data_IF_005495348118
#
_entry.id   IF_005495348118
#
_cell.length_a   1.000
_cell.length_b   1.000
_cell.length_c   1.000
_cell.angle_alpha   90.00
_cell.angle_beta   90.00
_cell.angle_gamma   90.00
#
_symmetry.space_group_name_H-M   'P 1'
#
loop_
_entity.id
_entity.type
_entity.pdbx_description
1 polymer ?
#
# COMPACT_ATOMS: atom_id res chain seq x y z
N UNK A 1 -7.18 16.71 40.63
CA UNK A 1 -7.00 16.04 39.36
C UNK A 1 -7.05 17.32 38.23
N UNK A 2 -6.14 17.80 37.68
CA UNK A 2 -6.29 19.12 36.87
C UNK A 2 -6.87 18.45 35.49
N UNK A 3 -7.20 20.09 34.72
CA UNK A 3 -8.02 19.44 33.93
C UNK A 3 -7.40 18.73 32.85
N UNK A 4 -6.00 19.07 32.84
CA UNK A 4 -5.30 17.97 31.86
C UNK A 4 -4.90 17.05 31.69
N UNK A 5 -5.43 16.28 33.43
CA UNK A 5 -5.05 14.59 33.87
C UNK A 5 -6.33 14.41 33.43
N UNK A 6 -7.72 14.87 34.06
CA UNK A 6 -8.63 14.59 33.13
C UNK A 6 -8.93 13.80 31.87
N UNK A 7 -8.04 15.37 31.27
CA UNK A 7 -7.96 14.82 29.17
C UNK A 7 -7.74 13.37 28.90
N UNK A 8 -6.65 13.39 29.48
CA UNK A 8 -5.32 12.31 29.60
C UNK A 8 -5.93 10.27 30.40
N UNK A 9 -7.00 10.80 31.59
CA UNK A 9 -7.24 9.44 32.32
C UNK A 9 -8.77 10.01 33.01
N UNK A 10 -9.37 9.71 31.39
CA UNK A 10 -10.68 9.82 32.33
C UNK A 10 -11.47 8.22 33.33
N UNK A 11 -12.30 8.70 34.56
CA UNK A 11 -12.78 7.60 34.88
C UNK A 11 -13.67 6.55 34.20
N UNK A 12 -14.19 6.82 33.06
CA UNK A 12 -14.64 5.92 32.17
C UNK A 12 -14.70 6.32 30.71
N UNK A 13 -14.62 5.21 30.04
CA UNK A 13 -14.23 5.84 28.25
C UNK A 13 -15.69 6.34 27.95
N UNK A 14 -15.59 7.48 26.76
CA UNK A 14 -16.18 8.51 26.28
C UNK A 14 -16.25 8.08 24.71
N UNK A 15 -16.90 9.00 24.38
CA UNK A 15 -16.86 8.66 23.02
C UNK A 15 -16.12 9.69 22.45
N UNK A 16 -14.75 10.53 23.16
CA UNK A 16 -14.29 11.23 23.04
C UNK A 16 -12.78 10.21 22.60
N UNK A 17 -12.46 9.42 23.22
CA UNK A 17 -11.29 8.45 23.34
C UNK A 17 -11.43 7.23 21.99
N UNK A 18 -12.96 6.61 21.89
CA UNK A 18 -13.44 5.92 21.02
C UNK A 18 -13.01 7.05 19.29
N UNK A 19 -13.36 8.50 19.28
CA UNK A 19 -13.37 8.60 18.47
C UNK A 19 -11.41 9.17 18.13
N UNK A 20 -10.82 9.28 19.20
CA UNK A 20 -9.70 9.41 19.09
C UNK A 20 -8.96 7.85 18.34
N UNK A 21 -9.16 7.15 19.06
CA UNK A 21 -8.90 5.91 18.76
C UNK A 21 -8.96 5.34 17.26
N UNK A 22 -10.33 6.05 16.80
CA UNK A 22 -11.02 5.74 15.41
C UNK A 22 -10.14 6.54 13.96
N UNK A 23 -10.13 7.77 14.45
CA UNK A 23 -9.39 9.00 13.99
C UNK A 23 -7.76 8.08 13.25
N UNK A 24 -6.84 7.60 14.35
CA UNK A 24 -6.09 7.01 14.66
C UNK A 24 -6.17 5.88 13.54
N UNK A 25 -7.10 4.96 13.90
CA UNK A 25 -7.31 3.72 12.78
C UNK A 25 -7.48 4.25 11.34
N UNK A 26 -8.18 5.02 11.10
CA UNK A 26 -8.44 5.85 9.90
C UNK A 26 -7.35 6.06 8.95
N UNK A 27 -6.58 6.76 10.01
CA UNK A 27 -5.40 7.63 9.49
C UNK A 27 -4.72 7.36 7.87
N UNK A 28 -4.25 6.07 8.25
CA UNK A 28 -3.74 5.75 6.69
C UNK A 28 -4.22 5.27 5.64
N UNK A 29 -5.31 5.02 5.90
CA UNK A 29 -6.73 4.51 4.63
C UNK A 29 -7.01 6.17 4.35
N UNK A 30 -6.82 7.57 5.18
CA UNK A 30 -7.37 8.32 4.28
C UNK A 30 -5.96 8.60 3.69
N UNK A 31 -4.95 8.65 4.13
CA UNK A 31 -3.38 8.84 3.76
C UNK A 31 -3.40 8.24 1.59
N UNK A 32 -3.46 6.66 1.97
CA UNK A 32 -3.29 6.35 0.63
C UNK A 32 -4.74 7.05 -0.75
N UNK A 33 -5.50 7.80 -0.05
CA UNK A 33 -6.20 8.67 -1.00
C UNK A 33 -5.52 10.35 -1.73
N UNK A 34 -4.78 10.56 -0.64
CA UNK A 34 -4.11 12.09 -0.74
C UNK A 34 -2.78 12.21 -1.40
N UNK A 35 -2.39 11.37 -1.09
CA UNK A 35 -0.29 11.30 -1.31
C UNK A 35 0.45 10.39 -1.96
N UNK A 36 0.98 10.24 -2.56
CA UNK A 36 2.16 9.31 -2.67
C UNK A 36 2.97 9.60 -2.14
N UNK A 37 3.88 8.60 -1.09
CA UNK A 37 4.62 8.62 0.12
C UNK A 37 4.31 9.16 1.04
N UNK A 38 3.00 9.68 1.70
CA UNK A 38 2.75 10.05 3.14
C UNK A 38 2.45 8.98 3.91
N UNK A 39 1.90 7.70 3.64
CA UNK A 39 1.49 6.36 3.97
C UNK A 39 2.24 5.78 4.90
N UNK A 40 3.73 5.55 5.14
CA UNK A 40 4.66 5.03 5.92
C UNK A 40 4.39 6.06 7.22
N UNK A 41 4.42 7.12 7.05
CA UNK A 41 4.27 8.72 8.06
C UNK A 41 3.70 8.09 8.87
N UNK A 42 1.97 8.42 7.71
CA UNK A 42 0.51 8.16 8.46
C UNK A 42 0.34 6.46 9.28
N UNK A 43 0.81 5.79 8.79
CA UNK A 43 1.04 4.46 9.54
C UNK A 43 1.70 4.35 10.85
N UNK A 44 2.86 4.77 10.73
CA UNK A 44 3.49 5.30 12.45
C UNK A 44 3.01 6.07 13.18
N UNK A 45 2.24 6.88 12.85
CA UNK A 45 1.14 7.92 13.61
C UNK A 45 0.09 6.81 14.04
N UNK A 46 -0.60 6.40 12.96
CA UNK A 46 -1.93 5.47 13.47
C UNK A 46 -1.32 4.50 14.44
N UNK A 47 -0.10 3.20 14.61
CA UNK A 47 0.56 2.73 15.76
C UNK A 47 0.43 3.39 16.86
N UNK A 48 1.27 4.73 16.69
CA UNK A 48 1.99 5.03 18.03
C UNK A 48 0.44 5.91 18.72
N UNK A 49 0.04 6.39 18.20
CA UNK A 49 -1.52 7.44 18.75
C UNK A 49 -2.44 6.15 19.25
N UNK A 50 -2.70 4.65 18.25
CA UNK A 50 -3.64 4.11 18.62
C UNK A 50 -3.21 3.51 19.42
N UNK A 51 -2.56 2.60 19.60
CA UNK A 51 -1.65 1.36 20.20
C UNK A 51 -0.99 1.76 21.23
N UNK A 52 0.04 2.95 20.86
CA UNK A 52 0.33 3.72 22.40
C UNK A 52 -0.58 3.89 23.25
N UNK A 53 -1.54 4.93 23.25
CA UNK A 53 -2.00 5.21 24.06
C UNK A 53 -3.55 4.11 24.58
N UNK A 54 -4.06 3.25 23.40
CA UNK A 54 -4.39 2.12 23.96
C UNK A 54 -3.69 1.06 25.18
N UNK A 55 -2.35 1.28 24.90
CA UNK A 55 -1.34 0.25 25.99
C UNK A 55 -1.71 1.33 27.57
N UNK A 56 -1.15 2.85 26.94
CA UNK A 56 -1.51 3.25 28.11
C UNK A 56 -2.46 3.56 29.26
N UNK A 57 -3.65 3.34 28.52
CA UNK A 57 -5.05 3.45 28.87
C UNK A 57 -5.42 1.87 29.42
N UNK A 58 -4.98 1.03 28.98
CA UNK A 58 -5.08 -0.51 29.37
C UNK A 58 -4.56 -0.44 31.01
N UNK A 59 -3.11 -0.09 31.10
CA UNK A 59 -2.43 -0.16 31.87
C UNK A 59 -2.78 0.76 32.85
N UNK A 60 -3.25 1.69 32.86
CA UNK A 60 -3.77 3.09 33.83
C UNK A 60 -5.00 2.89 34.89
N UNK A 61 -6.08 2.46 33.47
CA UNK A 61 -7.29 2.53 33.91
C UNK A 61 -7.78 1.25 33.41
N UNK A 62 -7.83 0.31 32.64
CA UNK A 62 -8.14 -0.56 31.71
C UNK A 62 -9.36 -1.76 32.92
N UNK A 63 -8.96 -1.70 33.92
CA UNK A 63 -9.73 -2.79 34.83
C UNK A 63 -10.53 -1.86 35.40
N UNK A 64 -10.57 -0.77 36.16
CA UNK A 64 -12.06 0.36 35.84
C UNK A 64 -12.63 0.24 35.16
N UNK A 65 -12.60 0.76 33.62
CA UNK A 65 -12.92 0.59 32.69
C UNK A 65 -13.99 -0.08 32.55
N UNK A 66 -13.03 -1.32 32.44
CA UNK A 66 -14.07 -2.78 32.20
C UNK A 66 -15.19 -2.67 33.14
N UNK A 67 -15.09 -2.71 34.63
CA UNK A 67 -15.82 -2.98 35.70
C UNK A 67 -17.36 -1.34 35.31
N UNK A 68 -17.00 -0.37 35.11
CA UNK A 68 -17.84 0.64 35.13
C UNK A 68 -18.62 0.41 33.58
N UNK A 69 -18.06 0.32 32.73
CA UNK A 69 -18.38 0.84 31.69
C UNK A 69 -17.94 -0.42 29.94
N UNK A 70 -17.98 -1.78 30.42
CA UNK A 70 -17.14 -3.00 29.16
C UNK A 70 -17.42 -2.94 27.97
N UNK A 71 -18.87 -3.16 27.65
CA UNK A 71 -19.13 -2.94 26.47
C UNK A 71 -18.19 -1.30 25.74
N UNK A 72 -17.88 -0.34 25.96
CA UNK A 72 -17.35 0.91 25.45
C UNK A 72 -16.25 1.12 25.94
N UNK A 73 -15.45 -0.06 26.70
CA UNK A 73 -13.99 -0.29 26.78
C UNK A 73 -13.67 -0.90 26.16
N UNK A 74 -14.44 -1.88 25.61
CA UNK A 74 -14.11 -3.30 24.79
C UNK A 74 -14.07 -2.52 23.25
N UNK A 75 -14.84 -1.85 23.09
CA UNK A 75 -15.04 -0.64 21.61
C UNK A 75 -13.41 0.22 21.95
N UNK A 76 -13.14 0.94 22.44
CA UNK A 76 -12.06 1.93 22.11
C UNK A 76 -10.80 0.92 22.68
N UNK A 77 -10.57 -0.47 23.75
CA UNK A 77 -9.71 -0.98 23.16
C UNK A 77 -9.66 -1.57 21.70
N UNK A 78 -10.50 -2.06 21.30
CA UNK A 78 -10.58 -2.87 19.80
C UNK A 78 -10.18 -1.97 18.84
N UNK A 79 -10.56 -0.29 18.67
CA UNK A 79 -10.09 0.27 18.03
C UNK A 79 -8.67 0.91 17.94
N UNK A 80 -8.02 0.83 19.29
CA UNK A 80 -6.84 1.26 19.64
C UNK A 80 -5.81 0.11 18.72
N UNK A 81 -6.54 -0.98 19.06
CA UNK A 81 -5.57 -2.55 18.76
C UNK A 81 -5.91 -2.83 17.86
N UNK A 82 -7.19 -2.06 16.55
CA UNK A 82 -7.09 -2.72 15.34
C UNK A 82 -6.44 -2.11 14.28
N UNK A 83 -5.60 -0.68 14.58
CA UNK A 83 -4.60 -0.13 14.28
C UNK A 83 -2.99 -1.00 13.97
N UNK A 84 -3.38 -1.95 14.86
CA UNK A 84 -2.04 -3.12 14.33
C UNK A 84 -2.50 -3.64 12.98
N UNK A 85 -3.82 -3.93 12.72
CA UNK A 85 -4.18 -4.47 11.82
C UNK A 85 -4.28 -3.87 10.15
N UNK A 86 -3.19 -2.16 10.27
CA UNK A 86 -2.70 -1.32 9.35
C UNK A 86 -1.32 -1.95 9.19
N UNK A 87 -0.63 -2.68 9.47
CA UNK A 87 0.50 -3.19 9.28
C UNK A 87 0.63 -4.02 8.45
N UNK A 88 -0.47 -4.96 8.49
CA UNK A 88 -0.45 -5.97 7.70
C UNK A 88 -1.68 -5.28 6.58
N UNK A 89 -2.35 -5.00 6.32
CA UNK A 89 -3.46 -4.21 5.35
C UNK A 89 -2.77 -3.30 4.50
N UNK A 90 -2.08 -2.05 4.81
CA UNK A 90 -1.54 -0.77 4.21
C UNK A 90 -0.07 -1.24 3.34
N UNK A 91 0.62 -2.13 3.45
CA UNK A 91 1.79 -2.28 2.57
C UNK A 91 0.92 -3.50 1.77
N UNK A 92 -0.27 -3.80 1.41
CA UNK A 92 -0.44 -4.69 0.43
C UNK A 92 -1.31 -3.68 -0.62
N UNK A 93 -2.14 -2.78 0.10
CA UNK A 93 -3.06 -1.65 -0.72
C UNK A 93 -1.96 -0.65 -1.19
N UNK A 94 -1.02 -0.86 -0.80
CA UNK A 94 0.31 0.56 -1.53
C UNK A 94 0.35 -0.32 -2.90
N UNK A 95 0.76 -1.71 -2.33
CA UNK A 95 1.65 -2.37 -3.83
C UNK A 95 0.33 -2.48 -4.74
N UNK A 96 -0.87 -2.85 -4.12
CA UNK A 96 -1.84 -2.57 -5.02
C UNK A 96 -2.11 -1.39 -5.95
N UNK A 97 -1.97 -0.13 -5.23
CA UNK A 97 -2.23 0.61 -5.95
C UNK A 97 -1.13 1.37 -6.96
N UNK A 98 0.35 1.04 -6.56
CA UNK A 98 1.51 1.20 -7.42
C UNK A 98 0.92 0.29 -8.60
N UNK A 99 0.66 -1.32 -8.62
CA UNK A 99 0.64 -2.27 -9.21
C UNK A 99 -0.65 -2.15 -10.89
N UNK A 100 -1.35 -1.32 -10.17
CA UNK A 100 -2.29 -0.85 -10.82
C UNK A 100 -2.20 0.75 -11.71
N UNK A 101 -1.48 1.83 -11.19
CA UNK A 101 -0.86 3.10 -12.03
C UNK A 101 -0.05 2.37 -13.05
N UNK A 102 1.09 1.41 -12.29
CA UNK A 102 2.03 0.97 -13.52
C UNK A 102 1.22 0.40 -14.42
N UNK A 103 0.54 -0.18 -14.15
CA UNK A 103 -0.47 -0.97 -15.37
C UNK A 103 -1.22 -0.13 -16.11
N UNK A 104 -1.93 1.09 -15.71
CA UNK A 104 -2.65 2.46 -17.05
C UNK A 104 -1.47 3.03 -17.43
N UNK A 105 0.07 3.25 -16.81
CA UNK A 105 0.50 3.73 -17.32
C UNK A 105 1.55 2.53 -18.69
N UNK A 106 1.28 1.63 -18.88
CA UNK A 106 1.58 0.45 -19.32
C UNK A 106 0.81 0.28 -20.95
N UNK A 107 -0.47 0.26 -20.30
CA UNK A 107 -1.56 0.65 -20.97
C UNK A 107 -2.05 1.50 -21.99
N UNK A 108 -1.53 2.92 -21.84
CA UNK A 108 -1.45 3.68 -22.45
C UNK A 108 -0.25 4.29 -23.36
N UNK A 109 0.71 3.60 -22.96
CA UNK A 109 1.74 3.17 -23.70
C UNK A 109 1.45 2.49 -24.72
N UNK A 110 1.07 1.22 -24.84
CA UNK A 110 0.66 0.17 -25.32
C UNK A 110 -0.19 0.26 -26.42
N UNK A 111 -1.29 1.19 -25.91
CA UNK A 111 -2.13 1.82 -27.16
C UNK A 111 -1.55 2.77 -28.02
N UNK A 112 -0.83 3.80 -27.23
CA UNK A 112 -0.45 4.88 -28.00
C UNK A 112 0.83 4.28 -29.00
N UNK A 113 1.63 3.31 -29.07
CA UNK A 113 2.25 2.62 -30.22
C UNK A 113 1.90 1.88 -30.88
N UNK A 114 0.40 1.05 -30.45
CA UNK A 114 -0.13 0.42 -31.30
C UNK A 114 -1.25 1.29 -32.64
N UNK A 115 -1.20 2.55 -32.10
CA UNK A 115 -1.67 3.43 -32.96
C UNK A 115 -0.71 4.27 -33.46
N UNK A 116 0.56 3.56 -33.74
CA UNK A 116 1.86 4.04 -34.70
C UNK A 116 2.37 5.83 -33.74
N UNK A 117 1.47 5.88 -32.53
CA UNK A 117 2.72 7.19 -31.89
C UNK A 117 3.98 7.10 -31.27
N UNK A 118 4.24 7.98 -31.48
CA UNK A 118 5.92 8.10 -30.87
C UNK A 118 5.37 8.26 -28.84
N UNK A 119 5.19 7.50 -28.27
CA UNK A 119 4.93 7.47 -26.50
C UNK A 119 6.35 7.55 -25.60
N UNK A 120 6.61 7.97 -24.88
CA UNK A 120 7.54 7.60 -24.75
C UNK A 120 7.60 6.83 -23.08
N UNK A 121 8.55 5.77 -22.89
CA UNK A 121 8.60 4.84 -21.58
C UNK A 121 8.32 5.54 -20.10
N UNK A 122 7.68 5.78 -19.23
CA UNK A 122 7.76 6.41 -18.69
C UNK A 122 8.82 5.67 -17.33
N UNK A 123 9.12 6.53 -16.09
CA UNK A 123 9.73 6.08 -14.86
C UNK A 123 8.08 5.31 -14.22
N UNK A 124 8.39 4.04 -12.90
CA UNK A 124 7.60 3.86 -12.33
C UNK A 124 7.83 3.90 -10.98
N UNK A 125 7.00 4.10 -9.88
CA UNK A 125 7.27 3.65 -8.17
C UNK A 125 7.34 2.79 -8.21
N UNK A 126 8.51 1.83 -7.55
CA UNK A 126 8.97 1.01 -7.16
C UNK A 126 8.85 0.46 -5.26
N UNK A 127 8.69 1.87 -4.66
CA UNK A 127 8.10 1.71 -3.48
C UNK A 127 8.85 2.88 -2.79
N UNK A 128 10.83 2.23 -2.97
CA UNK A 128 11.40 3.25 -2.32
C UNK A 128 12.06 3.93 -3.19
N UNK A 129 11.53 3.80 -4.72
CA UNK A 129 12.75 4.40 -5.89
C UNK A 129 11.93 4.20 -7.02
N UNK A 130 12.34 5.63 -7.71
CA UNK A 130 11.35 4.67 -9.36
C UNK A 130 12.55 3.96 -10.40
N UNK A 131 11.87 3.64 -11.10
CA UNK A 131 12.45 2.78 -11.87
C UNK A 131 12.15 2.76 -13.44
N UNK A 132 12.93 2.67 -14.52
CA UNK A 132 12.10 2.97 -15.55
C UNK A 132 11.60 1.52 -16.45
N UNK A 133 10.23 1.61 -16.97
CA UNK A 133 9.63 0.04 -17.81
C UNK A 133 10.65 -0.73 -18.74
N UNK A 134 10.39 -1.56 -18.89
CA UNK A 134 11.49 -1.95 -19.78
C UNK A 134 10.01 -2.65 -21.15
N UNK A 135 11.07 -2.86 -22.58
CA UNK A 135 10.53 -3.16 -23.62
C UNK A 135 10.91 -4.14 -24.31
N UNK A 136 9.94 -5.11 -25.15
CA UNK A 136 10.25 -5.82 -26.42
C UNK A 136 9.64 -5.43 -27.55
N UNK A 137 10.16 -5.27 -28.62
CA UNK A 137 10.26 -5.19 -29.88
C UNK A 137 10.64 -5.87 -30.45
N UNK A 138 9.48 -6.31 -31.82
CA UNK A 138 9.87 -6.90 -32.67
C UNK A 138 11.53 -6.17 -33.85
N UNK A 139 12.50 -6.89 -34.11
CA UNK A 139 13.42 -6.48 -34.36
C UNK A 139 13.18 -5.94 -35.86
N UNK A 140 12.32 -6.63 -36.92
CA UNK A 140 12.07 -6.16 -38.37
C UNK A 140 11.65 -5.09 -38.45
N UNK A 141 10.52 -4.30 -37.81
CA UNK A 141 9.73 -3.44 -37.89
C UNK A 141 9.51 -2.29 -36.53
N UNK A 142 10.11 -2.50 -35.53
CA UNK A 142 10.40 -1.95 -34.25
C UNK A 142 8.74 -2.04 -33.72
N UNK A 143 8.09 -2.67 -34.02
CA UNK A 143 6.62 -2.79 -33.11
C UNK A 143 6.71 -3.38 -31.89
N UNK A 144 6.26 -3.16 -30.76
CA UNK A 144 6.16 -3.12 -29.40
C UNK A 144 5.22 -4.79 -29.43
N UNK A 145 6.19 -5.55 -28.57
CA UNK A 145 5.24 -6.93 -28.51
C UNK A 145 4.98 -7.13 -27.07
N UNK A 146 5.73 -6.66 -25.97
CA UNK A 146 4.92 -6.65 -24.72
C UNK A 146 6.48 -5.41 -23.73
N UNK A 147 5.38 -4.69 -22.77
CA UNK A 147 6.24 -3.74 -21.81
C UNK A 147 5.97 -4.39 -20.25
N UNK A 148 6.97 -4.33 -19.71
CA UNK A 148 6.70 -4.34 -18.28
C UNK A 148 7.74 -3.74 -17.51
N UNK A 149 7.41 -3.85 -16.05
CA UNK A 149 8.26 -3.14 -15.11
C UNK A 149 9.70 -4.02 -14.59
N UNK A 150 10.60 -3.06 -15.19
CA UNK A 150 11.88 -4.10 -15.21
C UNK A 150 12.55 -4.20 -13.85
N UNK A 151 12.06 -3.75 -12.60
CA UNK A 151 12.25 -4.06 -11.25
C UNK A 151 11.28 -4.45 -10.40
N UNK A 152 10.98 -5.56 -9.46
CA UNK A 152 10.15 -5.80 -8.94
C UNK A 152 8.92 -3.99 -7.79
N UNK A 153 8.02 -3.85 -7.96
CA UNK A 153 7.16 -3.17 -7.55
C UNK A 153 7.60 -3.69 -6.13
N UNK A 154 7.99 -3.45 -4.83
CA UNK A 154 8.14 -3.42 -3.36
C UNK A 154 7.34 -3.42 -2.20
N UNK A 155 7.26 -4.20 -1.67
CA UNK A 155 5.74 -3.94 -0.75
C UNK A 155 6.85 -3.66 0.57
N UNK A 156 6.44 -2.39 1.70
CA UNK A 156 7.25 -2.14 2.86
C UNK A 156 6.85 -3.45 3.83
N UNK A 157 8.16 -3.66 4.95
CA UNK A 157 7.58 -4.57 5.94
C UNK A 157 8.52 -3.64 7.37
N UNK A 158 8.10 -4.21 8.25
CA UNK A 158 9.17 -3.75 9.39
C UNK A 158 10.26 -4.15 9.51
N UNK A 159 10.99 -5.36 8.35
CA UNK A 159 12.28 -5.10 8.01
C UNK A 159 12.69 -5.24 6.80
N UNK A 160 12.20 -3.78 6.20
CA UNK A 160 12.39 -3.12 4.96
C UNK A 160 11.50 -3.59 4.08
N UNK A 161 11.91 -3.11 2.59
CA UNK A 161 11.30 -3.47 1.50
C UNK A 161 11.50 -4.62 0.73
N UNK A 162 10.50 -5.29 0.52
CA UNK A 162 10.26 -6.61 -0.21
C UNK A 162 10.28 -6.55 -1.24
N UNK A 163 10.58 -7.42 -2.60
CA UNK A 163 9.93 -7.84 -3.94
C UNK A 163 8.29 -8.21 -3.79
N UNK A 164 7.50 -7.78 -4.62
CA UNK A 164 6.06 -8.11 -4.22
C UNK A 164 5.60 -8.75 -5.36
N UNK A 165 5.50 -8.08 -6.29
CA UNK A 165 5.29 -8.08 -8.16
C UNK A 165 5.90 -7.49 -9.34
N UNK A 166 5.76 -7.72 -10.38
CA UNK A 166 5.76 -7.53 -11.65
C UNK A 166 4.76 -7.35 -12.40
N UNK A 167 4.98 -6.24 -12.98
CA UNK A 167 3.29 -6.00 -14.11
C UNK A 167 3.87 -6.12 -15.83
N UNK A 168 3.56 -6.85 -16.30
CA UNK A 168 3.48 -7.03 -18.02
C UNK A 168 2.34 -6.87 -18.50
N UNK A 169 2.43 -6.53 -20.02
CA UNK A 169 1.72 -5.70 -20.73
C UNK A 169 1.50 -6.37 -22.21
N UNK A 170 0.65 -6.85 -22.75
CA UNK A 170 1.07 -7.53 -24.75
C UNK A 170 0.59 -6.04 -25.38
N UNK A 171 0.86 -6.12 -26.47
CA UNK A 171 1.19 -5.20 -27.62
C UNK A 171 -0.87 -5.16 -27.83
N UNK A 172 -1.01 -6.50 -27.69
CA UNK A 172 -3.06 -6.51 -28.00
C UNK A 172 -3.45 -6.11 -26.28
N UNK A 173 -3.18 -5.69 -25.50
CA UNK A 173 -3.81 -5.19 -24.45
C UNK A 173 -4.26 -6.14 -23.04
N UNK A 174 -3.17 -7.60 -23.11
CA UNK A 174 -3.72 -8.34 -22.32
C UNK A 174 -2.62 -8.46 -21.28
N UNK A 175 -3.00 -8.41 -20.04
CA UNK A 175 -1.99 -8.21 -18.67
C UNK A 175 -1.89 -9.05 -18.32
N UNK A 176 -0.84 -9.27 -17.35
CA UNK A 176 -0.11 -10.40 -16.23
C UNK A 176 0.71 -9.62 -15.07
N UNK A 177 0.12 -10.12 -13.73
CA UNK A 177 0.81 -9.87 -12.82
C UNK A 177 1.50 -11.09 -12.32
N UNK A 178 2.70 -10.89 -11.81
CA UNK A 178 3.41 -11.69 -11.51
C UNK A 178 4.01 -11.82 -10.43
N UNK A 179 4.81 -13.19 -9.43
CA UNK A 179 5.02 -12.63 -7.95
C UNK A 179 6.91 -12.53 -8.14
N UNK A 180 7.49 -13.27 -9.18
CA UNK A 180 8.67 -13.15 -9.13
C UNK A 180 9.36 -13.22 -10.45
N UNK A 181 10.48 -13.31 -10.39
CA UNK A 181 11.39 -12.54 -11.64
C UNK A 181 11.64 -13.93 -12.43
N UNK A 182 11.14 -15.13 -11.84
CA UNK A 182 11.12 -16.32 -12.72
C UNK A 182 10.17 -16.45 -13.69
N UNK A 183 9.03 -16.26 -12.73
CA UNK A 183 7.67 -16.36 -13.54
C UNK A 183 7.72 -14.98 -14.51
N UNK A 184 8.57 -14.00 -14.68
CA UNK A 184 8.65 -12.86 -15.17
C UNK A 184 9.50 -13.17 -16.58
N UNK A 185 10.60 -14.40 -16.39
CA UNK A 185 11.31 -14.23 -17.67
C UNK A 185 10.83 -14.93 -17.90
N UNK A 186 10.12 -16.43 -18.16
CA UNK A 186 8.95 -17.25 -18.59
C UNK A 186 8.29 -16.67 -19.41
N UNK A 187 7.35 -15.65 -18.69
CA UNK A 187 6.54 -14.87 -20.27
C UNK A 187 7.64 -14.50 -20.65
N UNK A 188 8.95 -13.47 -20.59
CA UNK A 188 9.00 -12.70 -22.03
C UNK A 188 9.97 -14.06 -22.65
N UNK A 189 10.37 -15.15 -22.28
CA UNK A 189 10.91 -15.74 -22.99
C UNK A 189 9.84 -16.45 -24.19
N UNK A 190 8.80 -16.66 -24.18
CA UNK A 190 7.20 -17.20 -24.37
C UNK A 190 6.89 -15.87 -25.36
N UNK A 191 6.85 -14.83 -24.86
CA UNK A 191 6.42 -13.65 -26.20
C UNK A 191 7.93 -13.43 -27.40
N UNK A 192 8.79 -13.39 -26.69
CA UNK A 192 10.32 -13.57 -27.76
C UNK A 192 10.22 -14.72 -28.99
N UNK A 193 10.00 -16.01 -28.38
CA UNK A 193 9.94 -16.52 -28.89
C UNK A 193 8.38 -16.65 -30.35
N UNK A 194 7.36 -15.84 -30.04
CA UNK A 194 6.48 -15.76 -30.79
C UNK A 194 6.40 -14.52 -32.04
N UNK A 195 7.63 -13.79 -31.03
CA UNK A 195 8.10 -12.84 -32.31
C UNK A 195 9.04 -13.29 -33.13
N UNK A 196 9.78 -14.17 -32.96
CA UNK A 196 10.60 -14.61 -34.32
C UNK A 196 9.83 -15.22 -35.45
#
# INVERSE_FOLDING_TARGET
>A
MSLHERWLLPERPGMRQFLIALAALLLPIASLLHSEGTHVASLVASITIGCGLGIAWMALTGWQWLKLAPVNSVCVFLTCFGSLGNLELMPRWDVALRAREALSDLQFYARERGQGRTAELRDYDTGPAKARFREITRPADGRLITAFTGDPIQRWSPFGFKPSCYVMIRADGTWSVVKNRDELNGLIEIEREKAK
#
